data_IF_681716121168
#
_entry.id   IF_681716121168
#
_cell.length_a   1.000
_cell.length_b   1.000
_cell.length_c   1.000
_cell.angle_alpha   90.00
_cell.angle_beta   90.00
_cell.angle_gamma   90.00
#
_symmetry.space_group_name_H-M   'P 1'
#
loop_
_entity.id
_entity.type
_entity.pdbx_description
1 polymer ?
#
# COMPACT_ATOMS: atom_id res chain seq x y z
N UNK A 1 -5.72 2.84 11.72
CA UNK A 1 -5.41 3.48 12.92
C UNK A 1 -4.91 2.66 13.86
N UNK A 2 -6.09 1.46 14.27
CA UNK A 2 -6.01 0.58 15.48
C UNK A 2 -5.22 -0.21 14.83
N UNK A 3 -4.51 -1.13 13.96
CA UNK A 3 -4.17 -2.19 13.86
C UNK A 3 -2.12 -1.61 13.81
N UNK A 4 -2.37 -0.51 13.60
CA UNK A 4 -0.52 0.07 13.71
C UNK A 4 -0.02 -0.03 15.46
N UNK A 5 -1.03 0.12 16.39
CA UNK A 5 -0.59 0.63 17.73
C UNK A 5 -0.42 -1.14 18.32
N UNK A 6 -0.92 -2.28 17.72
CA UNK A 6 -0.72 -3.37 17.88
C UNK A 6 0.58 -4.00 17.03
N UNK A 7 1.28 -3.54 15.70
CA UNK A 7 1.99 -4.02 15.24
C UNK A 7 3.35 -3.68 15.85
N UNK A 8 3.46 -3.17 16.66
CA UNK A 8 4.41 -2.77 18.20
C UNK A 8 4.82 -3.58 18.47
N UNK A 9 3.98 -4.70 18.44
CA UNK A 9 4.53 -5.99 19.50
C UNK A 9 4.73 -7.00 18.51
N UNK A 10 5.27 -7.08 17.26
CA UNK A 10 5.87 -7.70 16.40
C UNK A 10 6.54 -6.99 15.92
N UNK A 11 7.30 -5.90 16.00
CA UNK A 11 7.83 -5.00 14.96
C UNK A 11 9.14 -5.72 15.12
N UNK A 12 9.64 -5.98 16.02
CA UNK A 12 11.11 -6.15 16.44
C UNK A 12 11.02 -7.90 15.26
N UNK A 13 9.94 -8.80 15.79
CA UNK A 13 10.30 -9.96 14.81
C UNK A 13 10.46 -9.34 13.12
N UNK A 14 9.75 -8.34 13.07
CA UNK A 14 9.31 -7.80 11.53
C UNK A 14 10.90 -7.41 10.97
N UNK A 15 11.16 -6.54 12.10
CA UNK A 15 12.87 -6.19 11.58
C UNK A 15 13.99 -7.01 11.65
N UNK A 16 13.81 -8.56 12.71
CA UNK A 16 15.02 -9.43 12.53
C UNK A 16 14.41 -10.18 10.90
N UNK A 17 12.98 -10.13 10.72
CA UNK A 17 13.23 -10.85 9.03
C UNK A 17 13.91 -10.25 7.78
N UNK A 18 13.21 -8.61 7.92
CA UNK A 18 13.95 -7.85 7.07
C UNK A 18 15.42 -7.60 7.29
N UNK A 19 16.21 -7.80 8.16
CA UNK A 19 17.02 -8.74 8.32
C UNK A 19 18.13 -9.66 7.98
N UNK A 20 16.84 -11.00 8.06
CA UNK A 20 17.58 -12.05 7.59
C UNK A 20 17.53 -12.44 6.03
N UNK A 21 16.69 -11.27 5.62
CA UNK A 21 16.42 -11.68 4.07
C UNK A 21 17.17 -10.49 3.24
N UNK A 22 17.73 -9.71 3.85
CA UNK A 22 18.48 -8.45 3.29
C UNK A 22 19.48 -9.00 2.21
N UNK A 23 20.24 -9.29 2.38
CA UNK A 23 21.08 -10.13 1.35
C UNK A 23 20.49 -11.41 0.99
N UNK A 24 19.35 -11.38 1.16
CA UNK A 24 18.83 -12.68 0.22
C UNK A 24 18.60 -12.49 -1.14
N UNK A 25 17.46 -12.96 -1.91
CA UNK A 25 17.52 -12.84 -3.28
C UNK A 25 17.18 -11.38 -3.84
N UNK A 26 17.65 -11.01 -4.94
CA UNK A 26 17.51 -9.40 -5.58
C UNK A 26 16.43 -9.04 -5.37
N UNK A 27 15.28 -10.08 -6.09
CA UNK A 27 13.47 -9.53 -6.10
C UNK A 27 12.51 -9.46 -4.67
N UNK A 28 13.19 -10.06 -3.05
CA UNK A 28 13.16 -9.84 -2.02
C UNK A 28 12.66 -8.58 -2.03
N UNK A 29 14.39 -7.44 -2.04
CA UNK A 29 14.86 -6.14 -1.57
C UNK A 29 13.78 -5.35 -1.97
N UNK A 30 13.17 -5.00 -2.87
CA UNK A 30 12.09 -4.19 -3.31
C UNK A 30 10.85 -4.05 -1.82
N UNK A 31 10.63 -5.50 -1.89
CA UNK A 31 9.44 -5.90 -1.04
C UNK A 31 9.82 -5.30 0.36
N UNK A 32 11.10 -5.54 1.04
CA UNK A 32 11.55 -5.23 2.37
C UNK A 32 11.92 -3.67 2.15
N UNK A 33 12.03 -3.08 1.20
CA UNK A 33 12.36 -1.52 1.13
C UNK A 33 10.31 -0.64 1.43
N UNK A 34 9.46 -1.24 0.57
CA UNK A 34 8.65 -1.11 0.64
C UNK A 34 8.11 -1.76 2.19
N UNK A 35 7.81 -2.33 2.71
CA UNK A 35 7.51 -2.78 4.04
C UNK A 35 8.27 -1.52 4.89
N UNK A 36 8.94 -1.04 4.71
CA UNK A 36 10.05 -0.66 5.58
C UNK A 36 9.47 1.15 5.54
N UNK A 37 9.28 1.39 4.09
CA UNK A 37 8.37 2.30 4.06
C UNK A 37 7.26 2.77 4.37
N UNK A 38 6.10 1.76 4.55
CA UNK A 38 4.87 1.43 5.48
C UNK A 38 4.89 1.93 6.45
N UNK A 39 6.07 1.09 7.30
CA UNK A 39 6.14 0.52 8.83
C UNK A 39 7.05 2.54 8.35
N UNK A 40 7.67 2.98 8.25
CA UNK A 40 8.21 4.68 8.35
C UNK A 40 6.84 5.51 8.35
N UNK A 41 6.03 5.22 7.41
CA UNK A 41 4.29 6.08 7.64
C UNK A 41 3.78 5.83 8.63
N UNK A 42 3.55 4.83 8.91
CA UNK A 42 2.90 3.95 10.20
C UNK A 42 3.47 4.65 11.92
N UNK A 43 4.32 4.21 11.78
CA UNK A 43 5.06 4.93 13.42
C UNK A 43 5.68 6.20 13.60
N UNK A 44 5.57 6.74 12.40
CA UNK A 44 6.30 8.01 12.35
C UNK A 44 7.28 8.32 13.22
N UNK A 45 7.78 9.36 14.33
CA UNK A 45 8.82 9.15 15.37
C UNK A 45 9.39 7.88 16.31
N UNK A 46 8.32 6.91 16.26
CA UNK A 46 8.64 5.74 16.96
C UNK A 46 10.36 5.17 16.02
N UNK A 47 9.40 5.18 14.74
CA UNK A 47 10.44 4.30 13.82
C UNK A 47 11.95 4.48 13.85
N UNK A 48 12.71 5.58 14.66
CA UNK A 48 13.71 6.28 14.60
C UNK A 48 14.36 5.53 15.86
N UNK A 49 13.92 5.11 16.80
CA UNK A 49 14.54 4.00 17.73
C UNK A 49 15.05 2.88 16.41
N UNK A 50 14.83 2.15 15.46
CA UNK A 50 15.06 1.29 14.99
C UNK A 50 16.08 1.38 13.18
N UNK A 51 16.21 2.47 13.39
CA UNK A 51 16.59 3.55 12.07
C UNK A 51 18.66 3.37 12.46
N UNK A 52 18.45 3.09 13.84
CA UNK A 52 20.45 2.43 13.86
C UNK A 52 20.85 1.50 12.96
N UNK A 53 20.30 0.39 12.76
CA UNK A 53 20.10 -0.59 12.49
C UNK A 53 19.80 -0.84 10.63
N UNK A 54 18.67 -0.13 10.45
CA UNK A 54 18.43 0.22 8.71
C UNK A 54 19.22 0.83 7.96
N UNK A 55 19.35 2.73 8.78
CA UNK A 55 20.09 3.33 7.71
C UNK A 55 21.62 2.85 7.21
N UNK A 56 22.48 1.76 7.71
CA UNK A 56 23.59 1.25 7.78
C UNK A 56 23.10 0.75 6.63
N UNK A 57 22.27 -0.92 6.95
CA UNK A 57 22.19 -1.56 5.52
C UNK A 57 21.91 -1.06 4.46
N UNK A 58 20.75 0.18 4.14
CA UNK A 58 20.66 1.35 3.02
C UNK A 58 21.99 1.76 2.69
N UNK A 59 22.83 2.65 3.59
CA UNK A 59 23.82 2.81 2.84
C UNK A 59 24.93 1.79 2.58
N UNK A 60 24.97 0.82 3.43
CA UNK A 60 25.70 -0.51 2.34
C UNK A 60 25.18 -0.44 0.98
N UNK A 61 23.88 -0.69 0.60
CA UNK A 61 23.65 -1.23 -0.14
C UNK A 61 23.68 -0.28 -1.75
N UNK A 62 23.72 1.16 -1.16
CA UNK A 62 24.32 2.44 -2.04
C UNK A 62 25.66 2.08 -2.15
N UNK A 63 26.55 1.48 -1.48
CA UNK A 63 27.91 1.78 -1.74
C UNK A 63 28.60 0.21 -2.55
N UNK A 64 27.45 -1.00 -2.41
CA UNK A 64 27.47 -2.28 -2.98
C UNK A 64 27.00 -1.80 -4.46
N UNK A 65 26.05 -1.10 -4.96
CA UNK A 65 25.46 -0.75 -5.75
C UNK A 65 26.91 0.19 -6.93
N UNK A 66 27.42 1.29 -6.14
CA UNK A 66 28.61 1.69 -6.32
C UNK A 66 29.50 1.15 -7.04
N UNK A 67 30.12 -0.59 -6.28
CA UNK A 67 31.10 -1.24 -6.25
C UNK A 67 31.03 -1.87 -7.39
N UNK A 68 29.38 -2.82 -7.79
CA UNK A 68 29.21 -3.34 -8.37
C UNK A 68 28.73 -3.31 -9.99
N UNK A 69 28.82 -2.02 -9.85
CA UNK A 69 28.01 -1.16 -11.02
C UNK A 69 26.30 -1.30 -11.27
N UNK A 70 25.64 -2.36 -10.38
CA UNK A 70 24.28 -2.73 -10.52
C UNK A 70 23.73 -1.78 -9.80
N UNK A 71 22.83 -1.16 -10.48
CA UNK A 71 22.04 0.89 -9.57
C UNK A 71 20.58 0.30 -9.64
N UNK A 72 20.55 -1.20 -9.79
CA UNK A 72 18.75 -1.08 -10.03
C UNK A 72 18.00 -0.90 -8.44
N UNK A 73 18.51 -1.66 -7.41
CA UNK A 73 17.98 -1.83 -6.20
C UNK A 73 18.34 0.55 -5.48
N UNK A 74 19.10 1.09 -6.15
CA UNK A 74 19.08 2.60 -6.22
C UNK A 74 17.90 3.67 -5.86
N UNK A 75 16.90 3.33 -6.96
CA UNK A 75 15.64 4.08 -6.37
C UNK A 75 15.26 3.59 -5.75
N UNK A 76 14.60 2.42 -5.49
CA UNK A 76 14.07 1.88 -4.21
C UNK A 76 14.51 1.94 -3.11
N UNK A 77 15.94 2.18 -2.62
CA UNK A 77 16.61 2.62 -1.37
C UNK A 77 16.16 4.24 -1.33
N UNK A 78 16.55 5.07 -2.33
CA UNK A 78 16.27 6.30 -2.47
C UNK A 78 15.33 7.29 -2.14
N UNK A 79 13.66 5.70 -2.88
CA UNK A 79 12.83 5.94 -2.46
C UNK A 79 12.02 5.82 -0.43
N UNK A 80 13.19 4.69 -0.02
CA UNK A 80 12.64 4.70 1.18
C UNK A 80 13.28 5.57 2.25
N UNK A 81 14.58 6.01 1.71
CA UNK A 81 15.09 7.13 2.76
C UNK A 81 14.27 8.50 2.66
N UNK A 82 13.87 8.86 1.41
CA UNK A 82 13.17 9.71 1.13
C UNK A 82 11.80 10.00 1.99
N UNK A 83 11.10 8.80 2.64
CA UNK A 83 9.91 8.29 3.22
C UNK A 83 10.17 8.29 4.51
N UNK A 84 11.18 7.93 5.31
CA UNK A 84 11.72 8.14 6.33
C UNK A 84 11.55 9.69 7.09
N UNK A 85 11.62 10.66 6.16
CA UNK A 85 11.71 11.94 6.06
C UNK A 85 12.53 12.49 7.65
N UNK A 86 11.43 12.97 8.56
CA UNK A 86 12.02 14.04 9.87
C UNK A 86 12.65 12.61 10.77
N UNK A 87 12.34 11.05 10.61
CA UNK A 87 12.95 10.04 11.22
C UNK A 87 14.24 10.19 11.28
N UNK A 88 14.99 10.40 9.86
CA UNK A 88 16.19 10.20 9.58
C UNK A 88 16.93 11.35 10.29
N UNK A 89 16.24 12.20 10.74
CA UNK A 89 17.11 13.69 11.03
C UNK A 89 18.30 13.06 12.01
N UNK A 90 18.84 12.04 12.50
CA UNK A 90 19.66 12.04 13.53
C UNK A 90 20.31 11.50 12.74
N UNK A 91 20.45 10.23 12.07
CA UNK A 91 21.13 9.17 10.99
C UNK A 91 21.78 10.13 9.99
N UNK A 92 21.09 11.53 9.71
CA UNK A 92 21.46 12.09 8.03
C UNK A 92 23.02 11.84 7.85
N UNK A 93 24.03 12.12 8.73
CA UNK A 93 25.30 12.26 8.62
C UNK A 93 26.20 11.31 8.10
N UNK A 94 25.06 9.46 8.34
CA UNK A 94 25.88 8.91 7.75
C UNK A 94 25.05 8.33 6.10
N UNK A 95 23.65 9.10 5.82
CA UNK A 95 23.45 9.29 4.53
C UNK A 95 23.69 10.13 3.33
N UNK A 96 23.85 11.68 3.73
CA UNK A 96 24.64 12.36 3.21
C UNK A 96 25.63 11.94 2.39
N UNK A 97 26.67 11.35 2.70
CA UNK A 97 28.12 11.11 2.14
C UNK A 97 27.68 10.41 0.90
N UNK A 98 26.74 9.50 1.50
CA UNK A 98 26.53 8.60 0.36
C UNK A 98 26.05 8.49 -0.80
N UNK A 99 24.97 9.66 -0.47
CA UNK A 99 24.03 10.55 -1.76
C UNK A 99 24.96 11.53 -2.74
N UNK A 100 25.76 12.34 -1.72
CA UNK A 100 26.47 12.68 -2.16
C UNK A 100 27.76 12.11 -3.25
N UNK A 101 28.40 10.68 -3.35
CA UNK A 101 29.22 10.08 -3.83
C UNK A 101 28.30 9.87 -5.09
N UNK A 102 27.27 9.47 -4.75
CA UNK A 102 26.09 9.00 -6.35
C UNK A 102 26.34 10.06 -7.46
N UNK A 103 25.73 11.31 -6.78
CA UNK A 103 25.82 12.34 -7.74
C UNK A 103 26.99 13.17 -8.20
N UNK A 104 28.13 12.38 -7.54
CA UNK A 104 29.51 13.01 -7.79
C UNK A 104 30.21 12.84 -9.05
N UNK A 105 30.45 13.39 -10.29
CA UNK A 105 31.13 13.47 -11.26
C UNK A 105 32.45 12.85 -11.04
N UNK A 106 32.56 11.83 -10.87
CA UNK A 106 34.09 10.91 -10.79
C UNK A 106 34.79 11.15 -11.88
N UNK A 107 36.12 11.43 -11.27
CA UNK A 107 37.45 11.77 -12.54
C UNK A 107 37.94 10.28 -13.28
N UNK A 108 36.97 9.07 -13.03
CA UNK A 108 37.84 8.01 -13.66
C UNK A 108 36.74 6.55 -13.17
N UNK A 109 36.00 6.73 -14.51
CA UNK A 109 35.19 5.76 -15.55
C UNK A 109 34.25 5.18 -15.14
N UNK A 110 34.12 4.92 -13.54
CA UNK A 110 32.94 4.38 -12.31
C UNK A 110 31.93 5.15 -12.04
N UNK A 111 31.54 6.13 -12.85
CA UNK A 111 30.27 6.97 -12.14
C UNK A 111 28.91 6.71 -12.07
N UNK A 112 27.91 6.64 -11.21
CA UNK A 112 27.12 6.38 -11.04
C UNK A 112 26.31 6.65 -12.61
N UNK A 113 24.97 5.58 -13.43
CA UNK A 113 24.38 6.17 -15.00
C UNK A 113 23.47 7.47 -14.13
N UNK A 114 23.41 8.48 -15.26
CA UNK A 114 22.92 9.95 -15.33
C UNK A 114 21.24 9.73 -14.85
N UNK A 115 20.79 8.72 -15.04
CA UNK A 115 19.82 8.79 -14.40
C UNK A 115 19.44 8.81 -13.04
N UNK A 116 20.15 7.98 -12.19
CA UNK A 116 20.65 7.73 -10.16
C UNK A 116 21.53 8.71 -10.20
N UNK A 117 22.09 9.61 -11.02
CA UNK A 117 22.82 10.91 -10.49
C UNK A 117 21.51 11.71 -10.21
N UNK A 118 21.06 11.95 -11.33
CA UNK A 118 19.72 13.07 -10.95
C UNK A 118 18.89 12.92 -10.30
N UNK A 119 18.47 11.17 -9.90
CA UNK A 119 17.79 10.36 -8.72
C UNK A 119 18.06 11.11 -7.18
N UNK A 120 19.15 10.63 -7.17
CA UNK A 120 20.41 11.35 -5.81
C UNK A 120 20.18 12.90 -5.69
N UNK A 121 20.04 13.29 -6.90
CA UNK A 121 19.88 15.09 -6.54
C UNK A 121 18.50 15.17 -6.38
N UNK A 122 17.51 14.92 -6.66
CA UNK A 122 16.06 14.89 -6.39
C UNK A 122 15.48 14.26 -5.19
N UNK A 123 16.46 13.20 -4.57
CA UNK A 123 16.17 12.73 -2.85
C UNK A 123 16.66 13.71 -2.58
N UNK A 124 17.98 14.10 -2.68
CA UNK A 124 18.46 15.03 -1.67
C UNK A 124 17.74 16.58 -1.57
N UNK A 125 16.96 17.19 -2.48
CA UNK A 125 15.85 18.61 -2.30
C UNK A 125 14.76 17.80 -1.77
N UNK A 126 14.19 16.81 -1.99
CA UNK A 126 13.18 16.22 -0.87
C UNK A 126 13.23 15.98 0.34
N UNK A 127 14.40 15.29 0.68
CA UNK A 127 15.25 15.75 2.00
C UNK A 127 15.72 16.61 3.19
N UNK A 128 15.90 17.85 2.50
CA UNK A 128 16.61 18.74 3.00
C UNK A 128 15.64 19.84 3.93
N UNK A 129 14.72 19.69 3.54
CA UNK A 129 13.31 20.58 4.58
C UNK A 129 13.15 19.89 5.85
N UNK A 130 13.62 18.26 5.52
CA UNK A 130 13.25 17.59 7.14
C UNK A 130 14.47 17.18 7.97
N UNK A 131 15.58 18.20 7.81
CA UNK A 131 16.83 17.49 8.01
C UNK A 131 17.47 18.78 8.78
N UNK A 132 18.19 18.75 9.84
CA UNK A 132 19.44 19.76 10.52
C UNK A 132 20.21 20.01 9.38
N UNK A 133 20.26 21.00 8.64
CA UNK A 133 20.90 21.16 7.18
C UNK A 133 22.04 22.22 7.79
N UNK A 134 21.94 22.87 8.57
CA UNK A 134 23.11 23.65 9.41
C UNK A 134 24.89 23.47 9.58
N UNK A 135 25.09 22.17 10.13
CA UNK A 135 25.73 21.41 10.45
C UNK A 135 26.49 20.84 8.80
N UNK A 136 25.99 20.67 7.99
CA UNK A 136 25.87 20.14 6.87
C UNK A 136 26.14 21.18 5.72
N UNK A 137 25.66 22.43 5.50
CA UNK A 137 25.68 23.43 4.98
C UNK A 137 26.65 23.46 3.44
N UNK A 138 28.30 23.26 4.38
CA UNK A 138 29.17 23.08 3.12
C UNK A 138 28.96 22.25 2.86
N UNK A 139 28.99 20.77 3.43
CA UNK A 139 29.12 19.42 2.85
C UNK A 139 28.14 19.34 1.92
N UNK A 140 27.04 19.86 1.62
CA UNK A 140 25.69 19.89 0.78
C UNK A 140 25.64 20.90 -0.13
N UNK A 141 26.72 22.22 0.24
CA UNK A 141 26.27 22.92 -1.25
C UNK A 141 27.62 23.15 -2.07
N UNK A 142 28.36 23.16 -1.48
CA UNK A 142 29.86 22.78 -2.23
C UNK A 142 29.84 21.55 -3.72
N UNK A 143 29.59 20.26 -2.97
CA UNK A 143 28.90 18.98 -4.31
C UNK A 143 27.97 19.39 -5.25
N UNK A 144 26.80 20.17 -4.77
CA UNK A 144 25.84 20.63 -5.79
C UNK A 144 25.99 22.04 -6.62
N UNK A 145 27.32 22.51 -6.17
CA UNK A 145 28.01 24.02 -7.36
C UNK A 145 28.53 23.36 -7.84
N UNK A 146 29.64 22.32 -7.45
CA UNK A 146 30.57 21.12 -8.42
C UNK A 146 29.07 20.36 -9.69
N UNK A 147 28.17 20.23 -9.31
CA UNK A 147 27.27 19.54 -10.03
C UNK A 147 26.79 20.53 -10.90
N UNK A 148 26.34 21.95 -11.13
CA UNK A 148 26.29 23.11 -11.52
C UNK A 148 27.28 23.35 -12.90
N UNK A 149 28.52 23.38 -12.09
CA UNK A 149 29.63 23.69 -12.63
C UNK A 149 29.99 22.55 -13.88
N UNK A 150 30.13 21.51 -13.42
CA UNK A 150 31.14 19.91 -14.45
C UNK A 150 30.03 19.01 -14.54
N UNK A 151 28.90 19.26 -14.34
CA UNK A 151 27.77 17.96 -14.44
C UNK A 151 27.31 17.41 -16.04
N UNK A 152 26.91 16.36 -16.25
CA UNK A 152 25.77 16.40 -17.23
C UNK A 152 24.86 17.22 -17.56
N UNK A 153 24.03 17.36 -18.30
CA UNK A 153 23.15 18.46 -18.79
C UNK A 153 21.89 18.48 -17.81
N UNK A 154 21.57 17.43 -17.79
CA UNK A 154 20.15 17.03 -16.69
C UNK A 154 20.86 17.37 -14.93
N UNK A 155 21.43 16.70 -14.75
CA UNK A 155 22.16 17.17 -13.28
C UNK A 155 22.48 18.50 -13.04
N UNK A 156 22.75 19.15 -14.16
CA UNK A 156 22.84 20.72 -14.47
C UNK A 156 21.54 21.42 -14.40
N UNK A 157 20.63 21.02 -14.84
CA UNK A 157 19.31 20.58 -14.42
C UNK A 157 18.82 21.13 -12.96
N UNK A 158 18.63 19.77 -12.36
CA UNK A 158 18.37 19.13 -11.51
C UNK A 158 18.82 20.13 -10.16
N UNK A 159 20.24 20.48 -10.00
CA UNK A 159 21.81 20.90 -9.20
C UNK A 159 20.87 22.22 -8.23
N UNK A 160 20.32 23.28 -9.19
CA UNK A 160 19.76 24.30 -8.99
C UNK A 160 18.84 24.50 -8.06
N UNK A 161 17.80 23.23 -8.15
CA UNK A 161 16.54 23.04 -7.55
C UNK A 161 16.98 22.57 -6.24
N UNK A 162 17.76 21.66 -6.26
CA UNK A 162 18.42 21.39 -4.97
C UNK A 162 19.16 22.59 -4.03
N UNK A 163 19.66 23.70 -4.29
CA UNK A 163 19.93 24.53 -4.17
C UNK A 163 19.04 25.46 -3.50
N UNK A 164 18.02 25.43 -4.40
CA UNK A 164 17.08 25.82 -3.74
C UNK A 164 16.58 25.99 -2.72
N UNK A 165 16.24 24.13 -2.51
CA UNK A 165 15.27 23.46 -1.46
C UNK A 165 16.67 23.88 -0.44
N UNK A 166 18.12 23.85 -0.15
CA UNK A 166 18.94 24.45 0.54
C UNK A 166 18.95 25.48 1.28
N UNK A 167 18.73 26.36 0.31
CA UNK A 167 18.25 28.14 0.73
C UNK A 167 17.59 28.33 1.80
N UNK A 168 16.42 27.72 1.22
CA UNK A 168 14.89 27.77 2.23
C UNK A 168 15.13 27.16 3.67
N UNK A 169 16.30 25.61 3.30
CA UNK A 169 16.59 25.47 5.29
C UNK A 169 17.49 25.82 5.72
N UNK A 170 18.13 26.82 4.99
CA UNK A 170 19.45 27.72 5.45
C UNK A 170 18.95 29.13 5.96
N UNK A 171 18.17 29.71 5.39
CA UNK A 171 17.43 30.69 6.04
C UNK A 171 18.81 31.89 5.32
N UNK A 172 18.99 32.81 6.46
CA UNK A 172 19.81 34.42 5.74
C UNK A 172 21.49 33.26 5.73
N UNK A 173 21.77 32.09 6.37
CA UNK A 173 23.29 31.73 6.40
C UNK A 173 23.45 31.11 4.66
N UNK A 174 22.66 31.19 3.86
CA UNK A 174 22.52 30.97 2.48
C UNK A 174 23.59 32.37 1.82
N UNK A 175 23.54 32.54 2.51
CA UNK A 175 24.49 34.04 1.94
C UNK A 175 25.93 33.83 1.54
N UNK A 176 26.23 32.99 2.53
CA UNK A 176 27.59 32.75 2.70
C UNK A 176 28.03 32.18 1.31
N UNK A 177 27.42 31.62 0.56
CA UNK A 177 27.62 30.67 -0.90
C UNK A 177 27.14 31.47 -1.86
N UNK A 178 26.78 33.11 -1.83
CA UNK A 178 26.17 33.58 -2.68
C UNK A 178 27.31 34.57 -3.79
N UNK A 179 28.63 34.71 -3.32
CA UNK A 179 29.60 35.25 -4.11
C UNK A 179 30.13 33.70 -4.92
N UNK A 180 30.41 32.52 -4.46
CA UNK A 180 30.69 31.91 -5.44
C UNK A 180 29.72 31.19 -6.81
N UNK A 181 28.27 31.30 -6.15
CA UNK A 181 27.56 30.77 -6.85
C UNK A 181 26.88 31.45 -8.01
N UNK A 182 27.18 33.03 -7.90
CA UNK A 182 27.25 33.94 -8.33
C UNK A 182 28.07 33.65 -9.98
N UNK A 183 29.37 33.47 -9.59
CA UNK A 183 30.51 33.01 -10.36
C UNK A 183 30.42 32.20 -11.10
N UNK A 184 29.35 31.03 -10.42
CA UNK A 184 29.29 29.77 -11.38
C UNK A 184 28.53 29.96 -12.12
N UNK A 185 27.34 30.67 -11.61
CA UNK A 185 25.70 30.75 -12.72
C UNK A 185 26.59 31.68 -14.08
N UNK A 186 27.29 32.59 -13.83
CA UNK A 186 27.65 33.13 -14.39
C UNK A 186 28.36 32.32 -15.99
N UNK A 187 29.45 31.72 -15.23
CA UNK A 187 30.31 30.64 -16.33
C UNK A 187 29.47 29.67 -16.79
N UNK A 188 28.42 29.50 -16.08
CA UNK A 188 27.95 28.00 -16.91
C UNK A 188 26.63 28.66 -17.62
N UNK A 189 26.16 29.87 -17.66
CA UNK A 189 25.03 30.60 -18.29
C UNK A 189 23.83 29.49 -17.82
N UNK A 190 23.78 29.22 -16.61
CA UNK A 190 22.59 29.09 -16.13
C UNK A 190 21.65 30.19 -15.60
N UNK A 191 20.73 29.98 -16.32
CA UNK A 191 19.71 31.08 -15.46
C UNK A 191 18.66 30.02 -14.79
N UNK A 192 18.41 30.49 -13.65
CA UNK A 192 17.54 29.93 -12.84
C UNK A 192 16.82 31.20 -11.83
N UNK A 193 15.50 31.29 -11.98
CA UNK A 193 14.78 32.67 -11.41
C UNK A 193 14.85 32.27 -9.84
N UNK A 194 14.46 31.21 -9.43
CA UNK A 194 14.15 31.20 -8.22
C UNK A 194 15.83 30.86 -7.13
N UNK A 195 16.77 30.72 -7.51
CA UNK A 195 17.53 30.50 -7.30
C UNK A 195 18.52 32.17 -7.16
N UNK A 196 18.32 32.63 -8.28
CA UNK A 196 18.67 34.54 -8.29
C UNK A 196 18.00 35.25 -7.45
N UNK A 197 16.95 34.57 -7.15
CA UNK A 197 15.76 35.26 -5.92
C UNK A 197 16.39 35.20 -4.72
N UNK A 198 16.70 33.90 -4.24
CA UNK A 198 16.72 32.96 -3.00
C UNK A 198 18.34 33.81 -2.99
N UNK A 199 19.12 33.59 -3.61
CA UNK A 199 20.60 34.48 -3.31
C UNK A 199 20.32 36.11 -3.15
N UNK A 200 19.35 36.27 -3.68
CA UNK A 200 18.95 38.00 -3.40
C UNK A 200 18.84 38.62 -2.04
N UNK A 201 18.06 37.21 -1.56
CA UNK A 201 17.09 37.76 -0.72
C UNK A 201 17.86 37.06 0.91
N UNK A 202 19.14 35.84 0.33
CA UNK A 202 19.80 35.57 1.74
C UNK A 202 20.92 37.18 1.65
N UNK A 203 21.28 37.69 0.29
CA UNK A 203 22.13 38.86 0.40
C UNK A 203 21.86 40.07 1.28
N UNK A 204 20.67 40.51 1.41
CA UNK A 204 19.73 41.48 1.76
C UNK A 204 19.75 41.06 3.13
N UNK A 205 19.86 39.72 3.85
CA UNK A 205 19.31 39.48 4.96
C UNK A 205 17.53 38.65 5.79
N UNK A 206 17.22 38.75 4.28
CA UNK A 206 16.03 38.07 4.28
C UNK A 206 16.03 36.76 3.88
N UNK A 207 14.63 36.19 4.69
CA UNK A 207 15.05 34.31 4.59
C UNK A 207 13.95 34.21 3.43
N UNK A 208 15.07 33.17 2.72
CA UNK A 208 14.90 32.94 1.21
C UNK A 208 13.53 32.09 0.67
N UNK A 209 13.09 31.13 1.98
CA UNK A 209 11.75 31.08 2.46
C UNK A 209 10.99 32.03 1.72
N UNK A 210 10.93 33.11 1.90
CA UNK A 210 9.62 34.24 1.65
C UNK A 210 9.61 34.55 0.52
N UNK A 211 10.83 33.98 -0.69
CA UNK A 211 10.40 34.44 -2.42
C UNK A 211 10.44 33.00 -3.00
N UNK A 212 10.91 31.85 -2.27
CA UNK A 212 10.55 30.81 -2.90
C UNK A 212 9.09 30.13 -2.87
N UNK A 213 8.99 29.45 -4.02
CA UNK A 213 7.73 29.07 -4.06
C UNK A 213 7.69 27.73 -3.06
N UNK A 214 6.54 27.16 -2.36
CA UNK A 214 6.38 26.16 -1.70
C UNK A 214 6.49 24.62 -1.97
N UNK A 215 6.89 24.44 -3.04
CA UNK A 215 7.65 23.28 -3.37
C UNK A 215 9.23 23.18 -2.98
N UNK A 216 9.68 23.89 -2.81
CA UNK A 216 10.90 23.83 -2.29
C UNK A 216 10.89 24.31 -0.56
N UNK A 217 9.59 24.48 -0.14
CA UNK A 217 9.51 24.40 1.50
C UNK A 217 9.11 23.12 2.20
N UNK A 218 9.35 21.97 1.46
CA UNK A 218 8.63 20.43 1.77
C UNK A 218 7.39 20.83 2.38
N UNK A 219 6.68 20.08 2.19
CA UNK A 219 5.00 19.65 2.32
C UNK A 219 5.22 19.54 3.83
N UNK A 220 4.71 20.68 4.66
CA UNK A 220 4.80 20.89 6.48
C UNK A 220 3.27 20.00 6.75
N UNK A 221 2.59 19.62 5.74
CA UNK A 221 1.20 19.34 5.42
C UNK A 221 0.63 17.85 4.68
N UNK A 222 0.43 16.54 5.12
CA UNK A 222 -0.24 15.54 4.80
C UNK A 222 1.15 15.10 4.22
N UNK A 223 1.10 13.16 4.73
CA UNK A 223 1.84 12.23 4.10
C UNK A 223 0.21 12.18 2.52
N UNK A 224 0.76 11.18 1.92
CA UNK A 224 0.23 10.43 0.77
C UNK A 224 0.03 11.88 -0.24
N UNK A 225 0.82 11.64 -0.87
CA UNK A 225 0.71 12.12 -2.78
C UNK A 225 2.12 12.19 -3.45
N UNK A 226 2.43 11.44 -4.58
CA UNK A 226 2.98 11.28 -5.20
C UNK A 226 2.26 11.59 -6.67
N UNK A 227 2.84 12.79 -6.89
CA UNK A 227 2.90 13.54 -7.98
C UNK A 227 4.52 12.92 -9.11
N UNK A 228 3.63 11.66 -9.66
CA UNK A 228 3.63 11.81 -11.29
C UNK A 228 2.95 12.53 -12.72
N UNK A 229 3.59 13.53 -12.55
CA UNK A 229 2.95 13.89 -13.82
C UNK A 229 3.82 14.03 -15.36
N UNK A 230 3.03 14.18 -16.24
CA UNK A 230 3.62 13.81 -18.01
C UNK A 230 4.39 12.52 -18.61
N UNK A 231 4.48 11.66 -19.67
CA UNK A 231 3.04 11.87 -20.43
C UNK A 231 2.44 10.78 -21.81
N UNK A 232 1.59 10.43 -21.73
CA UNK A 232 1.09 10.07 -23.19
C UNK A 232 1.24 8.81 -24.03
N UNK A 233 -0.03 8.28 -24.06
CA UNK A 233 -0.86 7.95 -25.24
C UNK A 233 -1.09 6.45 -25.77
N UNK A 234 -2.00 6.10 -26.24
CA UNK A 234 -2.52 4.82 -26.79
C UNK A 234 -3.47 3.75 -26.18
N UNK A 235 -4.61 3.93 -26.32
CA UNK A 235 -5.63 2.44 -26.92
C UNK A 235 -5.52 1.23 -25.83
N UNK A 236 -6.89 0.62 -25.75
CA UNK A 236 -7.86 -0.17 -26.02
C UNK A 236 -8.05 -1.04 -24.80
N UNK A 237 -9.21 -1.55 -23.83
CA UNK A 237 -9.99 -2.57 -23.86
C UNK A 237 -9.21 -3.72 -23.14
N UNK A 238 -10.36 -4.05 -22.19
CA UNK A 238 -10.92 -5.23 -21.30
C UNK A 238 -9.78 -5.80 -20.39
N UNK A 239 -9.73 -5.63 -18.86
CA UNK A 239 -9.69 -6.53 -18.20
C UNK A 239 -9.84 -5.59 -16.26
N UNK A 240 -11.05 -4.96 -16.44
CA UNK A 240 -11.53 -4.08 -15.45
C UNK A 240 -12.55 -5.38 -14.27
N UNK A 241 -12.25 -6.83 -14.34
CA UNK A 241 -13.05 -7.64 -13.14
C UNK A 241 -12.17 -8.19 -12.14
N UNK A 242 -10.82 -7.84 -11.97
CA UNK A 242 -10.02 -8.05 -10.96
C UNK A 242 -9.01 -8.00 -9.65
N UNK A 243 -9.33 -6.40 -9.85
CA UNK A 243 -8.21 -5.62 -8.86
C UNK A 243 -9.37 -5.30 -8.13
N UNK A 244 -10.28 -5.32 -7.53
CA UNK A 244 -11.41 -4.36 -6.95
C UNK A 244 -10.98 -5.19 -5.19
N UNK A 245 -10.12 -5.88 -5.03
CA UNK A 245 -9.94 -6.62 -3.65
C UNK A 245 -9.05 -6.14 -3.00
N UNK A 246 -7.97 -5.36 -3.35
CA UNK A 246 -7.03 -5.15 -2.24
C UNK A 246 -6.05 -3.39 -2.22
N UNK A 247 -7.63 -3.30 -2.13
CA UNK A 247 -7.06 -1.51 -1.47
C UNK A 247 -8.20 -1.29 0.11
N UNK A 248 -7.24 -1.47 0.53
CA UNK A 248 -7.76 -1.28 2.41
C UNK A 248 -8.06 0.56 2.29
N UNK A 249 -9.38 0.80 1.84
CA UNK A 249 -10.14 1.71 2.00
C UNK A 249 -10.86 1.97 3.30
N UNK A 250 -10.72 3.01 4.36
CA UNK A 250 -11.45 3.32 5.47
C UNK A 250 -12.58 2.01 6.04
N UNK A 251 -12.66 2.09 7.19
CA UNK A 251 -13.82 1.54 7.90
C UNK A 251 -15.03 1.97 7.94
N UNK A 252 -15.60 2.39 6.96
CA UNK A 252 -17.28 3.05 6.51
C UNK A 252 -17.90 2.23 5.55
N UNK A 253 -18.62 1.27 6.42
CA UNK A 253 -19.83 0.00 5.82
C UNK A 253 -19.87 0.21 4.10
N UNK A 254 -19.01 0.14 3.68
CA UNK A 254 -19.17 0.20 1.83
C UNK A 254 -20.15 -1.62 1.83
N UNK A 255 -21.35 -1.64 2.16
CA UNK A 255 -21.89 -2.45 1.77
C UNK A 255 -21.76 -2.46 0.63
N UNK A 256 -21.76 -3.71 -0.08
CA UNK A 256 -22.07 -3.95 -1.87
C UNK A 256 -23.44 -4.33 -2.08
N UNK A 257 -23.81 -3.90 -3.26
CA UNK A 257 -25.35 -4.03 -3.62
C UNK A 257 -25.04 -5.51 -3.98
N UNK A 258 -26.31 -6.71 -3.46
CA UNK A 258 -26.48 -7.65 -3.69
C UNK A 258 -27.45 -7.80 -4.69
N UNK A 259 -27.01 -8.21 -6.02
CA UNK A 259 -28.09 -9.16 -6.98
C UNK A 259 -28.94 -9.84 -6.45
N UNK A 260 -30.52 -9.52 -6.83
CA UNK A 260 -31.36 -10.79 -6.30
C UNK A 260 -31.62 -11.21 -7.62
N UNK A 261 -31.11 -11.49 -8.63
CA UNK A 261 -31.75 -12.25 -9.58
C UNK A 261 -30.21 -13.16 -10.20
N UNK A 262 -29.21 -12.63 -9.72
CA UNK A 262 -28.19 -14.08 -9.49
C UNK A 262 -28.35 -14.85 -8.25
N UNK A 263 -28.48 -14.76 -7.34
CA UNK A 263 -29.87 -15.36 -6.31
C UNK A 263 -30.50 -16.27 -6.65
N UNK A 264 -31.68 -15.66 -7.27
CA UNK A 264 -32.55 -16.54 -7.61
C UNK A 264 -32.23 -17.41 -8.62
N UNK A 265 -31.48 -16.92 -9.54
CA UNK A 265 -30.56 -18.41 -10.64
C UNK A 265 -30.06 -19.29 -9.46
N UNK A 266 -29.49 -18.85 -8.54
CA UNK A 266 -28.41 -20.36 -7.79
C UNK A 266 -29.07 -21.21 -6.35
N UNK A 267 -30.26 -20.48 -6.23
CA UNK A 267 -31.29 -21.26 -5.15
C UNK A 267 -32.41 -22.12 -6.33
N UNK A 268 -32.73 -21.96 -7.29
CA UNK A 268 -33.48 -22.67 -8.19
C UNK A 268 -32.91 -24.48 -8.35
N UNK A 269 -33.66 -25.64 -7.51
CA UNK A 269 -33.44 -26.73 -7.57
C UNK A 269 -34.01 -27.39 -8.78
N UNK A 270 -34.15 -26.91 -10.15
CA UNK A 270 -35.65 -27.53 -10.63
C UNK A 270 -35.11 -28.86 -11.57
N UNK A 271 -33.79 -29.13 -11.56
CA UNK A 271 -33.31 -30.09 -12.03
C UNK A 271 -31.91 -31.47 -11.45
N UNK A 272 -32.35 -31.82 -9.88
CA UNK A 272 -31.23 -32.10 -9.37
C UNK A 272 -32.13 -33.88 -8.75
N UNK A 273 -30.98 -35.01 -9.27
CA UNK A 273 -31.15 -36.18 -9.29
C UNK A 273 -30.32 -36.78 -8.14
N UNK A 274 -29.17 -36.86 -8.59
CA UNK A 274 -28.20 -37.68 -7.50
C UNK A 274 -27.74 -37.08 -6.46
N UNK A 275 -26.76 -37.54 -5.58
CA UNK A 275 -25.93 -36.90 -4.12
C UNK A 275 -25.44 -35.65 -4.86
N UNK A 276 -24.84 -36.07 -5.28
CA UNK A 276 -23.76 -35.51 -6.03
C UNK A 276 -24.09 -34.18 -6.73
N UNK A 277 -25.35 -33.84 -7.63
CA UNK A 277 -26.08 -32.70 -7.90
C UNK A 277 -26.48 -32.14 -6.50
N UNK A 278 -26.81 -32.86 -5.67
CA UNK A 278 -27.01 -31.65 -4.47
C UNK A 278 -26.09 -31.51 -3.75
N UNK A 279 -24.86 -31.76 -3.72
CA UNK A 279 -23.44 -31.23 -3.36
C UNK A 279 -22.89 -30.26 -3.76
N UNK A 280 -23.17 -30.83 -5.35
CA UNK A 280 -22.75 -29.65 -5.83
C UNK A 280 -23.86 -28.42 -6.19
N UNK A 281 -24.91 -28.26 -6.04
CA UNK A 281 -26.10 -27.28 -5.82
C UNK A 281 -25.67 -26.58 -4.51
N UNK A 282 -25.25 -27.44 -3.55
CA UNK A 282 -24.91 -26.60 -2.28
C UNK A 282 -23.71 -25.54 -2.25
N UNK A 283 -22.76 -26.11 -2.73
CA UNK A 283 -21.46 -25.46 -2.98
C UNK A 283 -21.45 -24.52 -4.01
N UNK A 284 -22.54 -24.42 -5.21
CA UNK A 284 -22.63 -23.20 -6.30
C UNK A 284 -23.88 -22.29 -5.31
N UNK A 285 -24.46 -22.36 -4.72
CA UNK A 285 -25.21 -21.91 -3.76
C UNK A 285 -24.30 -20.88 -2.42
N UNK A 286 -23.26 -22.19 -1.71
CA UNK A 286 -22.70 -21.32 -0.93
C UNK A 286 -21.75 -20.12 -1.93
N UNK A 287 -21.17 -20.38 -2.57
CA UNK A 287 -19.96 -19.41 -3.42
C UNK A 287 -20.92 -18.34 -3.78
N UNK A 288 -22.42 -18.62 -4.46
CA UNK A 288 -23.07 -17.40 -4.86
C UNK A 288 -23.27 -16.72 -3.92
N UNK A 289 -23.55 -16.96 -2.57
CA UNK A 289 -24.26 -16.43 -1.26
C UNK A 289 -22.83 -15.27 -0.65
N UNK A 290 -21.71 -15.85 -0.79
CA UNK A 290 -20.83 -15.21 -0.66
C UNK A 290 -20.25 -13.90 -2.05
N UNK A 291 -20.58 -14.29 -3.22
CA UNK A 291 -20.10 -13.44 -4.52
C UNK A 291 -21.24 -12.01 -3.80
N UNK A 292 -22.15 -12.20 -3.14
CA UNK A 292 -23.32 -11.37 -3.68
C UNK A 292 -23.43 -10.75 -2.10
N UNK A 293 -22.79 -11.33 -1.17
CA UNK A 293 -23.08 -10.84 0.18
C UNK A 293 -22.29 -9.22 0.24
N UNK A 294 -23.21 -8.50 1.02
CA UNK A 294 -23.05 -7.12 1.60
C UNK A 294 -21.65 -6.73 2.21
N UNK A 295 -21.19 -8.19 2.45
CA UNK A 295 -20.08 -7.38 3.43
C UNK A 295 -19.08 -7.67 2.77
N UNK A 296 -17.87 -6.84 2.54
CA UNK A 296 -16.79 -7.28 1.67
C UNK A 296 -15.49 -8.29 2.21
N UNK A 297 -15.70 -8.45 3.17
CA UNK A 297 -14.88 -9.85 4.13
C UNK A 297 -15.28 -11.40 3.21
N UNK A 298 -16.75 -11.74 3.34
CA UNK A 298 -17.20 -12.60 2.79
C UNK A 298 -17.05 -12.35 1.77
N UNK A 299 -16.95 -11.59 0.66
CA UNK A 299 -17.36 -11.57 -0.62
C UNK A 299 -15.75 -11.72 -1.16
N UNK A 300 -14.41 -11.28 -0.19
CA UNK A 300 -13.29 -11.52 -0.68
C UNK A 300 -13.13 -13.08 -0.77
N UNK A 301 -13.82 -14.08 0.58
CA UNK A 301 -13.77 -15.67 0.36
C UNK A 301 -13.96 -16.07 -0.62
N UNK A 302 -15.25 -15.72 -1.29
CA UNK A 302 -15.64 -16.24 -2.69
C UNK A 302 -14.35 -17.21 -3.67
N UNK A 303 -13.44 -16.09 -3.68
CA UNK A 303 -12.42 -16.86 -4.56
C UNK A 303 -11.74 -17.93 -4.06
N UNK A 304 -11.75 -17.53 -2.44
CA UNK A 304 -10.73 -19.36 -1.54
C UNK A 304 -12.17 -20.70 -1.67
N UNK A 305 -13.17 -19.84 -1.52
CA UNK A 305 -14.18 -21.00 -1.25
C UNK A 305 -14.62 -21.65 -3.02
N UNK A 306 -14.24 -21.19 -3.82
CA UNK A 306 -13.91 -21.87 -5.26
C UNK A 306 -12.70 -23.04 -5.22
N UNK A 307 -11.95 -22.54 -4.55
CA UNK A 307 -10.94 -23.08 -4.52
C UNK A 307 -10.86 -24.64 -3.52
N UNK A 308 -11.80 -24.30 -2.39
CA UNK A 308 -11.96 -25.16 -1.14
C UNK A 308 -13.24 -25.16 -0.70
N UNK A 309 -13.67 -26.27 -0.93
CA UNK A 309 -15.17 -26.38 -0.97
C UNK A 309 -15.85 -26.40 1.18
N UNK A 310 -14.63 -26.76 1.64
CA UNK A 310 -14.86 -26.33 3.22
C UNK A 310 -15.01 -24.76 4.15
N UNK A 311 -14.50 -24.26 3.08
CA UNK A 311 -14.45 -22.71 3.20
C UNK A 311 -15.67 -22.21 2.76
N UNK A 312 -16.41 -22.67 2.04
CA UNK A 312 -17.99 -22.29 1.44
C UNK A 312 -18.97 -23.05 2.70
N UNK A 313 -18.87 -24.24 2.66
CA UNK A 313 -19.43 -24.97 3.86
C UNK A 313 -19.42 -23.94 5.56
N UNK A 314 -18.62 -23.71 5.81
CA UNK A 314 -18.23 -22.84 7.21
C UNK A 314 -18.63 -21.35 7.06
N UNK A 315 -18.80 -20.89 6.34
CA UNK A 315 -18.75 -19.39 6.02
C UNK A 315 -20.58 -18.77 5.64
N UNK A 316 -21.17 -20.57 4.97
CA UNK A 316 -22.56 -20.20 4.65
C UNK A 316 -23.87 -19.61 5.70
N UNK A 317 -23.42 -19.65 6.35
CA UNK A 317 -24.90 -19.15 7.50
C UNK A 317 -24.45 -17.90 7.52
N UNK A 318 -23.11 -17.79 8.20
CA UNK A 318 -22.24 -15.89 7.96
C UNK A 318 -23.08 -15.14 6.64
N UNK A 319 -22.50 -15.73 5.33
CA UNK A 319 -22.71 -15.29 4.01
C UNK A 319 -24.79 -15.52 4.00
N UNK A 320 -25.30 -16.49 4.27
CA UNK A 320 -26.67 -16.57 4.10
C UNK A 320 -27.01 -15.43 5.18
N UNK A 321 -27.25 -14.82 6.12
CA UNK A 321 -27.53 -14.11 6.87
C UNK A 321 -27.36 -12.66 6.37
N UNK A 322 -26.20 -12.85 6.25
CA UNK A 322 -25.88 -11.26 5.35
C UNK A 322 -26.72 -11.05 4.24
N UNK A 323 -26.93 -11.96 3.27
CA UNK A 323 -27.83 -11.91 2.21
C UNK A 323 -29.28 -11.60 2.62
N UNK A 324 -29.78 -12.43 3.27
CA UNK A 324 -31.22 -12.70 3.75
C UNK A 324 -31.55 -11.36 4.41
N UNK A 325 -30.89 -10.45 5.21
CA UNK A 325 -31.40 -9.14 5.55
C UNK A 325 -31.76 -8.29 4.68
N UNK A 326 -31.15 -8.50 3.64
CA UNK A 326 -31.12 -7.13 2.26
C UNK A 326 -31.83 -7.29 1.32
N UNK A 327 -32.30 -8.86 1.60
CA UNK A 327 -33.21 -9.30 0.48
C UNK A 327 -34.82 -8.82 0.43
N UNK A 328 -35.33 -8.63 -0.60
CA UNK A 328 -36.85 -8.54 -0.82
C UNK A 328 -37.67 -9.41 -0.18
N UNK A 329 -38.99 -9.40 0.47
CA UNK A 329 -40.02 -10.00 1.46
C UNK A 329 -40.45 -11.49 0.04
N UNK A 330 -40.89 -10.73 -1.30
CA UNK A 330 -41.00 -11.60 -2.44
C UNK A 330 -40.15 -12.37 -2.42
N UNK A 331 -38.77 -12.38 -2.67
CA UNK A 331 -37.48 -12.98 -3.16
C UNK A 331 -37.20 -14.36 -1.31
N UNK A 332 -37.59 -13.84 -0.13
CA UNK A 332 -37.57 -14.83 0.49
C UNK A 332 -38.55 -15.47 0.62
N UNK A 333 -39.92 -15.60 0.26
CA UNK A 333 -40.89 -16.33 0.25
C UNK A 333 -40.50 -17.57 -1.00
N UNK A 334 -40.06 -17.67 -2.16
CA UNK A 334 -39.29 -17.80 -2.33
C UNK A 334 -38.14 -18.75 -2.67
N UNK A 335 -37.11 -18.10 -1.78
CA UNK A 335 -35.81 -18.76 -1.79
C UNK A 335 -36.61 -19.86 -0.19
N UNK A 336 -37.98 -19.45 0.61
CA UNK A 336 -38.10 -20.42 1.92
C UNK A 336 -38.44 -21.46 0.90
N UNK A 337 -39.68 -21.35 -0.51
CA UNK A 337 -40.03 -22.35 -0.73
C UNK A 337 -39.12 -23.25 -1.38
N UNK A 338 -38.06 -23.12 -2.44
CA UNK A 338 -37.51 -24.06 -2.78
C UNK A 338 -36.94 -24.71 -1.79
N UNK A 339 -35.89 -24.43 -0.74
CA UNK A 339 -35.78 -24.82 0.67
C UNK A 339 -36.65 -26.12 1.06
N UNK A 340 -38.01 -25.78 0.78
CA UNK A 340 -38.78 -26.46 1.79
C UNK A 340 -38.89 -27.42 0.41
N UNK A 341 -38.83 -27.51 -0.90
CA UNK A 341 -38.79 -27.96 -1.58
C UNK A 341 -37.93 -29.46 -1.81
N UNK A 342 -36.71 -28.58 -1.37
CA UNK A 342 -35.47 -29.55 -1.33
C UNK A 342 -35.38 -30.34 -0.04
N UNK A 343 -35.90 -29.85 0.51
CA UNK A 343 -35.92 -30.52 2.00
C UNK A 343 -36.73 -31.80 1.96
N UNK A 344 -38.35 -31.80 1.00
CA UNK A 344 -38.95 -32.51 0.48
C UNK A 344 -38.26 -33.74 -0.02
N UNK A 345 -37.42 -33.78 -0.75
CA UNK A 345 -36.74 -34.73 -1.70
C UNK A 345 -36.26 -35.60 -1.15
N UNK A 346 -36.41 -37.07 -1.44
CA UNK A 346 -35.97 -38.17 -1.01
C UNK A 346 -34.20 -38.61 -1.45
N UNK A 347 -33.89 -37.42 -2.27
CA UNK A 347 -32.74 -37.88 -2.96
C UNK A 347 -31.59 -36.91 -1.93
N UNK A 348 -32.15 -36.39 -1.09
CA UNK A 348 -31.63 -34.89 -0.52
C UNK A 348 -30.48 -35.53 0.65
N UNK A 349 -29.00 -34.98 0.56
CA UNK A 349 -28.16 -35.79 1.30
C UNK A 349 -28.09 -35.39 3.10
N UNK A 350 -27.96 -36.12 3.30
CA UNK A 350 -28.18 -35.96 5.20
C UNK A 350 -27.00 -34.57 5.58
N UNK A 351 -26.03 -34.60 4.99
CA UNK A 351 -24.64 -33.71 5.02
C UNK A 351 -25.35 -32.54 4.98
N UNK A 352 -26.52 -31.83 4.21
CA UNK A 352 -26.72 -30.62 3.13
C UNK A 352 -27.93 -30.23 4.74
N UNK A 353 -29.01 -31.10 4.79
CA UNK A 353 -29.57 -31.14 6.19
C UNK A 353 -29.26 -30.72 7.07
N UNK A 354 -27.69 -31.62 7.69
CA UNK A 354 -27.30 -30.41 8.83
C UNK A 354 -26.55 -29.35 8.68
N UNK A 355 -26.35 -29.56 7.34
CA UNK A 355 -26.10 -27.37 7.48
C UNK A 355 -27.00 -26.76 6.96
N UNK A 356 -28.00 -27.14 6.90
CA UNK A 356 -29.47 -26.22 6.90
C UNK A 356 -30.22 -26.11 8.46
N UNK A 357 -29.95 -27.29 8.99
CA UNK A 357 -30.45 -27.27 10.43
C UNK A 357 -29.43 -26.27 11.31
N UNK A 358 -27.90 -26.19 10.80
CA UNK A 358 -26.95 -25.62 11.62
C UNK A 358 -27.63 -23.76 11.21
N UNK A 359 -27.84 -23.68 9.96
CA UNK A 359 -28.31 -22.43 9.54
C UNK A 359 -29.40 -21.81 10.01
N UNK A 360 -30.47 -23.07 10.27
CA UNK A 360 -31.82 -22.55 11.11
C UNK A 360 -31.62 -21.95 12.55
N UNK A 361 -30.74 -22.94 13.19
CA UNK A 361 -30.23 -22.65 14.84
C UNK A 361 -29.62 -21.42 14.79
N UNK A 362 -28.38 -20.95 13.59
CA UNK A 362 -27.90 -19.33 14.15
C UNK A 362 -28.74 -18.54 13.38
N UNK A 363 -29.95 -18.76 12.95
CA UNK A 363 -30.82 -17.47 12.36
C UNK A 363 -31.30 -17.44 13.34
N UNK A 364 -32.06 -18.50 14.37
CA UNK A 364 -33.14 -18.66 15.95
C UNK A 364 -32.43 -17.79 16.44
N UNK A 365 -30.40 -17.73 16.80
CA UNK A 365 -29.48 -16.88 17.78
C UNK A 365 -29.65 -15.49 17.50
N UNK A 366 -29.75 -15.15 15.70
CA UNK A 366 -29.48 -13.71 15.42
C UNK A 366 -31.16 -13.08 15.38
N UNK A 367 -32.04 -13.95 16.58
CA UNK A 367 -33.56 -13.07 16.41
C UNK A 367 -33.99 -12.96 14.88
N UNK A 368 -33.28 -13.71 13.67
CA UNK A 368 -34.53 -13.93 12.68
C UNK A 368 -34.61 -15.30 12.25
N UNK A 369 -35.56 -15.84 12.41
CA UNK A 369 -36.01 -17.21 12.36
C UNK A 369 -36.41 -17.20 11.00
N UNK A 370 -35.74 -17.89 10.18
CA UNK A 370 -36.71 -18.38 8.98
C UNK A 370 -38.28 -18.73 9.39
N UNK A 371 -38.86 -18.26 8.23
CA UNK A 371 -40.63 -18.77 8.22
C UNK A 371 -40.49 -20.20 7.82
N UNK A 372 -39.79 -20.91 8.08
CA UNK A 372 -40.10 -22.79 7.92
C UNK A 372 -40.80 -23.09 9.13
N UNK A 373 -41.69 -24.30 8.72
CA UNK A 373 -42.66 -24.81 10.09
C UNK A 373 -41.61 -25.75 10.69
N UNK A 374 -41.58 -25.35 12.18
CA UNK A 374 -40.61 -25.98 13.56
C UNK A 374 -40.81 -27.63 13.10
N UNK A 375 -42.41 -27.80 13.01
CA UNK A 375 -42.51 -29.36 12.58
C UNK A 375 -41.96 -30.01 11.56
N UNK A 376 -41.75 -29.64 10.15
CA UNK A 376 -40.73 -30.02 9.49
C UNK A 376 -39.40 -29.96 9.65
N UNK A 377 -39.08 -29.17 9.79
CA UNK A 377 -37.48 -28.90 10.61
C UNK A 377 -36.93 -30.19 11.76
N UNK A 378 -38.00 -30.05 12.80
CA UNK A 378 -37.89 -31.56 13.91
C UNK A 378 -37.89 -32.92 13.53
N UNK A 379 -38.79 -32.93 12.33
CA UNK A 379 -39.08 -34.66 11.71
C UNK A 379 -37.44 -34.43 10.87
N UNK A 380 -36.87 -33.48 10.21
CA UNK A 380 -35.98 -33.89 9.38
C UNK A 380 -34.50 -33.77 10.33
N UNK A 381 -34.84 -33.27 11.52
CA UNK A 381 -33.30 -33.36 12.76
C UNK A 381 -33.39 -35.11 13.09
N UNK A 382 -34.45 -35.71 13.37
CA UNK A 382 -34.78 -36.48 13.99
C UNK A 382 -34.76 -38.16 12.90
N UNK A 383 -34.40 -37.20 11.48
CA UNK A 383 -34.20 -38.87 10.17
C UNK A 383 -32.73 -38.65 10.37
N UNK A 384 -32.06 -37.39 10.57
CA UNK A 384 -30.60 -37.28 10.45
C UNK A 384 -29.81 -37.26 11.69
N UNK A 385 -30.60 -38.57 12.66
CA UNK A 385 -30.05 -38.63 14.18
C UNK A 385 -29.04 -37.54 14.68
N UNK A 386 -29.84 -36.21 14.21
CA UNK A 386 -29.19 -35.06 15.22
C UNK A 386 -30.53 -34.48 16.30
N UNK A 387 -30.59 -35.91 17.43
CA UNK A 387 -31.65 -35.74 18.35
C UNK A 387 -31.15 -34.40 19.14
N UNK A 388 -30.16 -33.76 19.36
CA UNK A 388 -29.85 -32.18 20.03
C UNK A 388 -30.87 -31.47 19.97
N UNK A 389 -30.71 -31.36 18.32
CA UNK A 389 -31.53 -30.76 17.75
C UNK A 389 -32.82 -30.74 17.13
N UNK A 390 -33.47 -31.73 17.63
CA UNK A 390 -34.71 -32.41 17.46
C UNK A 390 -36.15 -31.85 18.61
#
# INVERSE_FOLDING_TARGET
VPVLVHARRYLDDLLEVVHEYWDGPPELRPHLLRLLEELSVALGDEFQAYLHTIVPQLVGALAEAERSGDFSAVPAVLHALEAFGRSLSEHFHLVLPALVRLFKSGAAGAGAPVRVRIDAVRSLKRLLPHMPVSAFASAIAHPLIRAVEEGPASVRAAAPEALCALAAALGSDFGIFAPLLRRVLERTGVNHPHLEAALAAAVAGRNPCEVLPPSYLGSMTSGGGMDTGDAADGTDGDTAAAAAAASGGDGSNLKLAVSEQKLQMAWESSQRSTKEDWSEWMRNFAVELLKESPSPALRACASLAQLQPHVARDLFASAFVSCWTELHEGYKEQLVRSLETALSSPTFPAEIVATILNLAEFMEHDERALPINIRTLGALAQKCSAFAKA
#
